data_IF_477430404030
#
_entry.id   IF_477430404030
#
_cell.length_a   1.000
_cell.length_b   1.000
_cell.length_c   1.000
_cell.angle_alpha   90.00
_cell.angle_beta   90.00
_cell.angle_gamma   90.00
#
_symmetry.space_group_name_H-M   'P 1'
#
loop_
_entity.id
_entity.type
_entity.pdbx_description
1 polymer ?
#
# COMPACT_ATOMS: atom_id res chain seq x y z
N UNK A 1 -6.79 14.69 3.92
CA UNK A 1 -7.10 13.41 5.21
C UNK A 1 -6.24 13.23 6.01
N UNK A 2 -6.40 13.57 7.52
CA UNK A 2 -5.61 13.55 8.45
C UNK A 2 -5.60 12.23 8.86
N UNK A 3 -6.34 11.45 9.09
CA UNK A 3 -6.20 9.54 9.38
C UNK A 3 -6.25 8.65 8.21
N UNK A 4 -5.63 7.77 8.40
CA UNK A 4 -5.53 6.75 7.80
C UNK A 4 -6.86 5.42 6.97
N UNK A 5 -6.50 5.43 6.00
CA UNK A 5 -7.90 4.35 5.21
C UNK A 5 -7.93 3.12 5.52
N UNK A 6 -6.49 3.00 6.39
CA UNK A 6 -6.07 1.42 6.83
C UNK A 6 -4.66 1.48 7.62
N UNK A 7 -4.94 0.50 8.12
CA UNK A 7 -3.17 0.54 9.24
C UNK A 7 -2.96 -0.79 9.55
N UNK A 8 -2.05 -1.81 8.76
CA UNK A 8 -0.79 -2.82 8.98
C UNK A 8 -0.57 -2.96 10.02
N UNK A 9 -0.87 -3.85 10.32
CA UNK A 9 0.59 -4.16 11.56
C UNK A 9 1.60 -5.38 11.02
N UNK A 10 2.64 -5.19 11.00
CA UNK A 10 3.71 -5.80 10.93
C UNK A 10 4.80 -5.93 12.19
N UNK A 11 5.67 -7.23 12.32
CA UNK A 11 6.73 -7.38 13.30
C UNK A 11 7.92 -7.46 11.99
N UNK A 12 9.65 -6.65 12.22
CA UNK A 12 10.38 -7.09 11.41
C UNK A 12 10.68 -8.40 11.92
N UNK A 13 10.87 -8.82 10.85
CA UNK A 13 11.42 -10.53 10.68
C UNK A 13 13.04 -10.07 10.91
N UNK A 14 13.75 -11.86 11.51
CA UNK A 14 14.96 -11.51 11.24
C UNK A 14 15.31 -11.65 9.93
N UNK A 15 15.43 -11.96 8.68
CA UNK A 15 15.60 -12.48 7.72
C UNK A 15 15.53 -11.01 6.63
N UNK A 16 14.96 -9.81 7.38
CA UNK A 16 14.91 -8.53 6.77
C UNK A 16 16.03 -7.29 7.16
N UNK A 17 16.86 -8.05 8.15
CA UNK A 17 17.52 -7.21 9.11
C UNK A 17 19.28 -7.13 8.09
N UNK A 18 19.89 -5.87 7.59
CA UNK A 18 21.11 -6.22 7.31
C UNK A 18 22.35 -6.40 8.77
N UNK A 19 23.16 -6.11 8.00
CA UNK A 19 24.70 -6.17 8.61
C UNK A 19 25.09 -4.84 9.74
N UNK A 20 23.98 -3.60 9.74
CA UNK A 20 23.51 -2.46 10.20
C UNK A 20 22.56 -2.87 11.28
N UNK A 21 21.81 -4.13 11.56
CA UNK A 21 21.15 -4.49 12.32
C UNK A 21 19.96 -3.72 12.40
N UNK A 22 19.61 -3.32 11.23
CA UNK A 22 18.13 -2.67 10.78
C UNK A 22 17.75 -3.07 9.68
N UNK A 23 16.23 -2.65 9.05
CA UNK A 23 15.77 -3.24 7.93
C UNK A 23 16.51 -2.88 6.76
N UNK A 24 16.93 -3.88 5.75
CA UNK A 24 17.57 -3.58 4.44
C UNK A 24 16.28 -2.47 3.80
N UNK A 25 17.16 -1.58 3.57
CA UNK A 25 15.83 -0.52 2.54
C UNK A 25 15.44 -0.73 1.76
N UNK A 26 15.75 -2.19 0.64
CA UNK A 26 14.95 -2.67 -0.22
C UNK A 26 13.79 -3.52 0.38
N UNK A 27 13.66 -4.25 1.79
CA UNK A 27 12.44 -4.81 2.05
C UNK A 27 11.43 -3.75 2.21
N UNK A 28 11.48 -2.62 2.65
CA UNK A 28 10.46 -2.08 2.64
C UNK A 28 9.65 -1.43 1.54
N UNK A 29 9.42 -2.02 0.27
CA UNK A 29 8.62 -2.24 -0.23
C UNK A 29 7.51 -3.16 -0.51
N UNK A 30 8.32 -4.49 0.16
CA UNK A 30 7.43 -5.58 0.70
C UNK A 30 6.59 -5.19 1.79
N UNK A 31 7.04 -4.47 2.23
CA UNK A 31 6.10 -3.73 3.97
C UNK A 31 5.15 -2.89 3.25
N UNK A 32 5.15 -2.38 2.08
CA UNK A 32 4.24 -1.83 1.77
C UNK A 32 3.10 -2.11 0.68
N UNK A 33 3.90 -3.33 0.15
CA UNK A 33 2.66 -4.54 -0.84
C UNK A 33 1.89 -5.11 0.35
N UNK A 34 2.33 -5.83 1.39
CA UNK A 34 1.90 -6.89 2.49
C UNK A 34 0.58 -5.44 3.20
N UNK A 35 0.74 -4.67 3.16
CA UNK A 35 -0.04 -3.53 3.57
C UNK A 35 -1.40 -3.28 2.62
N UNK A 36 -0.72 -3.07 1.50
CA UNK A 36 -1.89 -2.71 0.46
C UNK A 36 -2.46 -4.05 0.00
N UNK A 37 -1.79 -5.00 0.09
CA UNK A 37 -2.74 -6.18 -0.25
C UNK A 37 -3.94 -6.60 0.97
N UNK A 38 -3.36 -6.28 1.96
CA UNK A 38 -4.52 -6.36 3.44
C UNK A 38 -5.60 -5.26 3.08
N UNK A 39 -5.03 -4.56 2.31
CA UNK A 39 -6.42 -3.12 2.37
C UNK A 39 -7.17 -3.53 1.16
N UNK A 40 -6.80 -4.05 0.05
CA UNK A 40 -7.58 -4.22 -1.08
C UNK A 40 -8.24 -5.54 -0.33
N UNK A 41 -8.06 -6.50 0.34
CA UNK A 41 -8.80 -7.74 0.58
C UNK A 41 -10.04 -6.88 1.68
N UNK A 42 -9.52 -6.00 2.64
CA UNK A 42 -10.31 -5.20 3.58
C UNK A 42 -11.89 -4.70 2.29
N UNK A 43 -11.22 -3.98 1.58
CA UNK A 43 -12.02 -3.20 0.37
C UNK A 43 -12.66 -4.62 -0.44
N UNK A 44 -12.54 -5.62 -0.56
CA UNK A 44 -13.17 -6.80 -0.96
C UNK A 44 -12.72 -7.32 -2.24
N UNK A 45 -12.12 -6.51 -2.68
CA UNK A 45 -11.47 -6.33 -4.23
C UNK A 45 -9.71 -6.44 -4.20
N UNK A 46 -9.22 -7.87 -4.42
CA UNK A 46 -8.17 -8.16 -4.77
C UNK A 46 -7.24 -7.97 -6.05
N UNK A 47 -6.12 -8.24 -6.23
CA UNK A 47 -5.02 -8.35 -7.67
C UNK A 47 -5.70 -9.61 -8.34
N UNK A 48 -6.53 -10.52 -7.72
CA UNK A 48 -7.25 -11.22 -8.24
C UNK A 48 -8.04 -10.98 -9.29
N UNK A 49 -9.39 -10.40 -8.31
CA UNK A 49 -10.62 -10.06 -8.74
C UNK A 49 -9.77 -8.68 -9.81
N UNK A 50 -8.93 -7.98 -10.05
CA UNK A 50 -8.68 -7.27 -11.07
C UNK A 50 -8.13 -8.12 -12.17
N UNK A 51 -7.78 -8.55 -12.06
CA UNK A 51 -6.87 -10.15 -12.69
C UNK A 51 -8.43 -10.55 -14.06
N UNK A 52 -9.17 -11.64 -12.79
CA UNK A 52 -10.54 -11.64 -13.76
C UNK A 52 -11.48 -10.65 -14.22
N UNK A 53 -11.24 -9.52 -13.90
CA UNK A 53 -11.97 -8.43 -14.68
C UNK A 53 -10.81 -7.97 -15.79
N UNK A 54 -10.24 -8.56 -16.32
CA UNK A 54 -9.04 -8.39 -17.75
C UNK A 54 -7.88 -7.42 -17.32
N UNK A 55 -7.62 -6.93 -15.93
CA UNK A 55 -7.17 -5.52 -15.52
C UNK A 55 -5.47 -6.43 -14.35
N UNK A 56 -4.58 -6.02 -15.06
CA UNK A 56 -3.46 -6.11 -14.29
C UNK A 56 -3.27 -4.36 -13.35
N UNK A 57 -2.13 -4.10 -12.32
CA UNK A 57 -1.93 -3.21 -11.49
C UNK A 57 -0.36 -3.11 -11.07
N UNK A 58 0.47 -2.74 -12.29
CA UNK A 58 1.89 -2.65 -11.92
C UNK A 58 2.10 -1.55 -11.39
N UNK A 59 3.30 -1.28 -10.23
CA UNK A 59 3.54 -0.31 -9.53
C UNK A 59 4.77 0.62 -10.73
N UNK A 60 4.25 1.91 -10.99
CA UNK A 60 5.06 2.68 -11.91
C UNK A 60 5.49 4.06 -11.43
N UNK A 61 5.62 3.94 -9.96
CA UNK A 61 6.60 5.16 -9.47
C UNK A 61 6.36 4.19 -7.98
N UNK A 62 7.46 4.38 -7.43
CA UNK A 62 7.64 4.39 -5.80
C UNK A 62 8.62 5.38 -5.49
N UNK A 63 8.24 6.19 -3.87
CA UNK A 63 9.61 6.93 -3.14
C UNK A 63 9.30 6.66 -1.89
N UNK A 64 10.89 6.75 -1.44
CA UNK A 64 11.35 6.05 0.23
C UNK A 64 11.99 7.11 0.77
N UNK A 65 11.53 7.68 2.13
CA UNK A 65 12.11 8.39 2.73
C UNK A 65 12.44 7.66 3.97
N UNK A 66 12.95 7.34 4.38
CA UNK A 66 13.85 6.84 5.58
C UNK A 66 14.52 8.00 6.08
N UNK A 67 13.63 7.67 7.53
CA UNK A 67 14.20 8.80 9.02
C UNK A 67 14.77 8.36 9.80
N UNK A 68 14.00 6.93 9.98
CA UNK A 68 15.16 6.30 10.91
C UNK A 68 14.66 4.59 10.62
N UNK A 69 15.68 4.22 11.09
CA UNK A 69 15.81 2.65 10.95
C UNK A 69 14.67 2.03 11.74
N UNK A 70 14.01 1.20 11.38
CA UNK A 70 12.88 -0.38 12.22
C UNK A 70 13.97 -1.50 12.33
N UNK A 71 14.20 -1.75 13.22
CA UNK A 71 15.01 -3.42 14.45
C UNK A 71 14.15 -4.45 13.80
N UNK A 72 14.95 -5.39 14.00
CA UNK A 72 14.63 -6.90 14.35
C UNK A 72 13.48 -7.20 15.61
N UNK A 73 12.97 -7.74 15.48
CA UNK A 73 11.59 -7.81 16.20
C UNK A 73 11.14 -6.57 16.48
N UNK A 74 11.03 -5.03 15.75
CA UNK A 74 10.02 -3.96 16.26
C UNK A 74 9.05 -4.27 15.47
N UNK A 75 8.08 -4.31 16.33
CA UNK A 75 6.66 -3.92 15.63
C UNK A 75 6.30 -2.38 15.33
N UNK A 76 5.95 -2.42 14.02
CA UNK A 76 5.74 -1.13 13.15
C UNK A 76 4.02 -1.16 12.16
N UNK A 77 3.60 -0.18 12.27
CA UNK A 77 2.33 0.15 11.81
C UNK A 77 2.18 1.17 10.96
N UNK A 78 2.01 0.50 9.09
CA UNK A 78 1.76 1.21 8.07
C UNK A 78 0.55 1.57 7.73
N UNK A 79 0.67 2.88 7.95
CA UNK A 79 -0.67 3.38 7.69
C UNK A 79 -1.01 4.15 6.01
N UNK A 80 -1.75 3.74 5.54
CA UNK A 80 -2.20 4.47 4.18
C UNK A 80 -3.35 5.14 4.38
N UNK A 81 -2.94 6.23 3.34
CA UNK A 81 -3.75 7.18 2.86
C UNK A 81 -4.07 7.70 1.04
N UNK A 82 -5.14 7.26 1.05
CA UNK A 82 -5.55 7.36 -0.52
C UNK A 82 -5.38 8.79 -1.47
N UNK A 83 -4.80 8.87 -2.07
CA UNK A 83 -4.72 10.07 -2.55
C UNK A 83 -5.42 10.08 -4.05
N UNK A 84 -5.35 8.89 -4.89
CA UNK A 84 -6.16 9.07 -6.15
C UNK A 84 -6.46 7.51 -6.55
N UNK A 85 -7.89 7.14 -6.95
CA UNK A 85 -8.47 5.92 -7.25
C UNK A 85 -9.21 6.34 -8.34
N UNK A 86 -9.11 7.08 -9.29
CA UNK A 86 -9.94 7.28 -10.71
C UNK A 86 -8.65 6.95 -11.61
N UNK A 87 -8.12 7.91 -11.73
CA UNK A 87 -6.87 7.94 -12.58
C UNK A 87 -5.75 6.51 -12.55
N UNK A 88 -5.33 6.39 -11.20
CA UNK A 88 -4.20 5.70 -10.96
C UNK A 88 -4.40 5.75 -9.53
N UNK A 89 -3.95 4.12 -8.96
CA UNK A 89 -3.95 4.03 -7.36
C UNK A 89 -2.74 4.77 -6.79
N UNK A 90 -3.02 5.58 -5.82
CA UNK A 90 -2.13 6.81 -5.63
C UNK A 90 -2.01 6.32 -4.50
N UNK A 91 -1.45 5.88 -3.57
CA UNK A 91 -1.49 5.90 -2.41
C UNK A 91 0.19 6.55 -1.46
N UNK A 92 -0.03 7.33 -0.46
CA UNK A 92 0.47 7.53 0.51
C UNK A 92 0.62 6.61 1.29
N UNK A 93 2.00 6.38 2.63
CA UNK A 93 2.31 5.71 3.65
C UNK A 93 2.90 6.28 4.26
N UNK A 94 2.91 6.07 5.70
CA UNK A 94 3.28 6.32 6.94
C UNK A 94 4.04 4.91 7.86
N UNK A 95 5.19 4.49 7.77
CA UNK A 95 5.29 3.73 8.95
C UNK A 95 5.87 4.33 10.28
N UNK A 96 5.38 3.69 11.22
CA UNK A 96 5.53 4.41 12.68
C UNK A 96 5.34 3.55 13.09
N UNK A 97 6.35 3.30 14.68
CA UNK A 97 6.86 2.78 15.74
C UNK A 97 5.67 2.26 16.77
N UNK A 98 6.09 1.41 17.63
CA UNK A 98 4.40 1.73 18.86
C UNK A 98 4.68 2.52 20.10
N UNK A 99 5.86 3.48 19.08
CA UNK A 99 5.56 4.72 20.49
C UNK A 99 5.50 5.56 19.50
N UNK A 100 4.64 5.92 18.14
CA UNK A 100 3.90 6.99 17.45
C UNK A 100 5.49 7.48 16.82
N UNK A 101 6.68 7.05 16.40
CA UNK A 101 7.70 7.76 16.48
C UNK A 101 8.09 7.29 14.50
N UNK A 102 7.81 8.51 13.88
CA UNK A 102 7.80 7.95 12.23
C UNK A 102 9.22 7.87 12.01
N UNK A 103 9.09 6.30 11.42
CA UNK A 103 10.37 5.66 10.97
C UNK A 103 10.13 5.76 9.16
N UNK A 104 9.30 6.02 8.19
CA UNK A 104 9.61 6.26 7.12
C UNK A 104 7.96 6.92 6.18
N UNK A 105 8.17 7.24 5.39
CA UNK A 105 7.41 8.43 4.53
C UNK A 105 7.38 7.45 3.09
N UNK A 106 6.44 6.73 2.18
CA UNK A 106 6.57 6.59 1.40
C UNK A 106 5.25 6.70 0.68
N UNK A 107 5.57 6.53 -0.75
CA UNK A 107 4.38 6.59 -2.16
C UNK A 107 4.64 5.91 -3.21
N UNK A 108 3.61 5.45 -3.78
CA UNK A 108 3.69 4.52 -4.71
C UNK A 108 2.09 4.83 -5.31
N UNK A 109 2.63 4.42 -6.91
CA UNK A 109 1.19 4.87 -7.72
C UNK A 109 1.28 3.44 -8.48
N UNK A 110 0.08 3.01 -8.94
CA UNK A 110 -0.46 1.54 -10.03
C UNK A 110 -1.04 2.22 -11.05
N UNK A 111 -0.56 1.93 -12.18
CA UNK A 111 -1.39 2.46 -13.43
C UNK A 111 -2.16 1.16 -13.93
N UNK A 112 -3.25 1.34 -14.10
CA UNK A 112 -4.21 0.21 -14.69
C UNK A 112 -3.86 -0.23 -16.12
N UNK A 113 -3.60 -1.83 -16.56
CA UNK A 113 -3.31 -2.11 -17.33
C UNK A 113 -4.17 -3.61 -18.41
N UNK A 114 -4.42 -3.52 -19.37
CA UNK A 114 -5.36 -4.07 -19.66
C UNK A 114 -4.58 -5.33 -19.98
N UNK A 115 -5.22 -6.88 -19.38
CA UNK A 115 -4.37 -8.11 -19.24
C UNK A 115 -3.65 -8.26 -20.37
N UNK A 116 -4.66 -8.24 -21.57
CA UNK A 116 -4.43 -8.23 -22.80
C UNK A 116 -4.75 -7.19 -23.35
N UNK A 117 -4.38 -6.57 -24.49
CA UNK A 117 -2.76 -6.84 -25.06
C UNK A 117 -1.16 -5.68 -24.02
N UNK A 118 -1.67 -5.56 -23.08
CA UNK A 118 -1.07 -4.68 -21.95
C UNK A 118 -0.55 -3.36 -22.43
N UNK A 119 -2.02 -2.86 -22.84
CA UNK A 119 -2.06 -1.61 -23.28
C UNK A 119 -2.64 -0.70 -21.73
N UNK A 120 -1.52 0.34 -20.88
CA UNK A 120 -2.04 1.33 -20.22
C UNK A 120 -3.22 1.88 -20.33
N UNK A 121 -3.74 2.36 -19.17
CA UNK A 121 -5.20 2.89 -18.94
C UNK A 121 -4.93 3.92 -18.29
N UNK A 122 -5.47 5.31 -18.75
CA UNK A 122 -5.67 6.48 -18.03
C UNK A 122 -6.78 6.50 -17.20
N UNK A 123 -8.08 5.68 -16.73
CA UNK A 123 -8.40 5.41 -15.41
C UNK A 123 -8.40 3.68 -15.43
N UNK A 124 -8.79 4.18 -13.65
CA UNK A 124 -9.10 2.81 -13.12
C UNK A 124 -10.70 2.59 -13.30
N UNK A 125 -10.76 0.93 -13.72
CA UNK A 125 -12.05 0.14 -13.94
C UNK A 125 -13.11 0.81 -12.84
N UNK A 126 -13.89 1.06 -13.43
CA UNK A 126 -15.59 1.47 -12.76
C UNK A 126 -15.41 0.31 -11.60
N UNK A 127 -15.66 -0.53 -11.71
CA UNK A 127 -16.06 -2.17 -10.84
C UNK A 127 -15.36 -1.62 -9.62
N UNK A 128 -13.44 -1.36 -9.85
CA UNK A 128 -12.79 -1.17 -8.72
C UNK A 128 -13.05 0.51 -7.74
N UNK A 129 -13.30 1.02 -8.89
CA UNK A 129 -13.40 2.12 -7.85
C UNK A 129 -14.80 2.37 -7.25
N UNK A 130 -15.61 1.54 -7.44
CA UNK A 130 -17.03 1.40 -6.66
C UNK A 130 -16.51 0.97 -5.61
N UNK A 131 -16.23 -0.41 -5.91
CA UNK A 131 -15.41 -0.89 -4.33
C UNK A 131 -14.75 -0.57 -3.42
N UNK A 132 -14.48 0.56 -3.74
CA UNK A 132 -12.96 1.41 -3.11
C UNK A 132 -13.96 2.53 -2.59
N UNK A 133 -14.75 3.03 -2.96
CA UNK A 133 -16.24 3.97 -2.60
C UNK A 133 -16.59 3.56 -1.67
N UNK A 134 -17.27 2.36 -2.02
CA UNK A 134 -18.47 1.78 -0.61
C UNK A 134 -17.62 1.15 0.53
N UNK A 135 -16.29 0.89 0.48
CA UNK A 135 -15.31 0.96 1.64
C UNK A 135 -15.25 2.27 2.51
N UNK A 136 -14.70 3.21 1.62
CA UNK A 136 -14.58 4.58 2.26
C UNK A 136 -16.04 4.98 2.98
N UNK A 137 -17.27 5.35 2.24
CA UNK A 137 -18.65 5.27 2.71
C UNK A 137 -19.00 4.59 4.22
N UNK A 138 -18.50 3.13 4.07
CA UNK A 138 -18.13 2.49 5.80
C UNK A 138 -17.26 3.09 6.70
N UNK A 139 -16.52 2.98 6.44
CA UNK A 139 -15.33 4.10 6.95
C UNK A 139 -15.68 5.26 8.10
N UNK A 140 -17.00 5.92 7.14
CA UNK A 140 -17.00 7.14 8.12
C UNK A 140 -18.59 7.26 8.71
N UNK A 141 -18.82 5.99 8.34
CA UNK A 141 -20.37 5.94 9.42
C UNK A 141 -20.00 4.79 10.48
N UNK A 142 -18.63 4.73 10.79
CA UNK A 142 -17.79 3.65 11.70
C UNK A 142 -17.53 4.67 12.69
#
# INVERSE_FOLDING_TARGET
>A
MTNPIYTHTLEIPFYDVDTLRIAWHGNYVKYLEEARCAWLKAVGYTYIDMEKAGYLFPIVRVELKYLRPAKFGQKIFVHLFLRDFETALKIDYRIESETGELLTKAYTMQAAVKAHPFETQYQIPLAFQTAIQAYLEKQQND
#
